data_IF_404267545592
#
_entry.id   IF_404267545592
#
_cell.length_a   1.000
_cell.length_b   1.000
_cell.length_c   1.000
_cell.angle_alpha   90.00
_cell.angle_beta   90.00
_cell.angle_gamma   90.00
#
_symmetry.space_group_name_H-M   'P 1'
#
loop_
_entity.id
_entity.type
_entity.pdbx_description
1 polymer ?
#
# COMPACT_ATOMS: atom_id res chain seq x y z
N UNK A 1 -3.08 25.25 15.11
CA UNK A 1 -2.47 23.87 14.70
C UNK A 1 -2.67 23.07 13.26
N UNK A 2 -1.28 22.58 12.79
CA UNK A 2 -1.38 22.28 11.92
C UNK A 2 -1.18 20.45 11.88
N UNK A 3 -1.94 19.84 11.66
CA UNK A 3 -2.15 18.43 10.92
C UNK A 3 -0.92 17.92 10.03
N UNK A 4 -0.03 16.82 10.39
CA UNK A 4 0.94 15.96 9.36
C UNK A 4 0.50 14.79 8.39
N UNK A 5 0.01 14.78 7.66
CA UNK A 5 -0.43 13.30 7.40
C UNK A 5 0.32 12.75 6.15
N UNK A 6 1.10 11.35 6.60
CA UNK A 6 1.95 10.82 5.78
C UNK A 6 1.17 10.03 4.91
N UNK A 7 0.81 10.76 3.61
CA UNK A 7 0.66 10.34 2.30
C UNK A 7 1.29 9.09 2.10
N UNK A 8 -0.04 8.02 1.86
CA UNK A 8 0.83 6.28 1.68
C UNK A 8 1.37 6.01 2.63
N UNK A 9 1.93 6.39 3.80
CA UNK A 9 3.01 6.88 4.86
C UNK A 9 4.29 7.41 4.92
N UNK A 10 5.31 6.78 5.08
CA UNK A 10 6.39 7.25 4.59
C UNK A 10 7.12 7.16 3.12
N UNK A 11 5.90 7.19 2.03
CA UNK A 11 6.90 6.92 0.45
C UNK A 11 7.75 7.15 0.27
N UNK A 12 8.39 8.49 0.54
CA UNK A 12 9.66 8.73 0.11
C UNK A 12 10.72 8.27 0.80
N UNK A 13 10.53 7.16 1.32
CA UNK A 13 11.78 6.12 2.47
C UNK A 13 11.74 4.96 2.66
N UNK A 14 9.86 4.71 2.78
CA UNK A 14 9.91 3.08 3.18
C UNK A 14 8.67 2.77 1.82
N UNK A 15 8.42 1.84 1.42
CA UNK A 15 7.39 1.24 0.49
C UNK A 15 5.78 2.10 0.64
N UNK A 16 5.49 2.66 -0.56
CA UNK A 16 4.29 3.23 -0.15
C UNK A 16 3.12 2.26 -0.02
N UNK A 17 2.21 2.80 0.99
CA UNK A 17 0.97 1.74 1.34
C UNK A 17 1.60 0.76 1.90
N UNK A 18 2.43 0.40 2.42
CA UNK A 18 2.65 -1.04 3.35
C UNK A 18 2.86 -1.05 4.78
N UNK A 19 2.85 -1.75 5.55
CA UNK A 19 2.71 -1.36 7.07
C UNK A 19 3.57 -1.27 7.80
N UNK A 20 4.88 -1.24 6.99
CA UNK A 20 6.17 -1.08 7.35
C UNK A 20 6.17 0.75 6.95
N UNK A 21 5.67 1.40 5.74
CA UNK A 21 5.73 2.95 5.62
C UNK A 21 4.90 3.63 6.44
N UNK A 22 3.92 2.85 7.55
CA UNK A 22 2.85 3.34 8.34
C UNK A 22 3.61 2.82 9.50
N UNK A 23 4.20 2.86 9.97
CA UNK A 23 5.06 2.36 11.08
C UNK A 23 5.96 3.39 11.02
N UNK A 24 6.68 3.40 9.95
CA UNK A 24 7.40 4.58 10.24
C UNK A 24 7.03 5.77 9.96
N UNK A 25 6.32 6.36 9.32
CA UNK A 25 5.07 7.12 9.10
C UNK A 25 5.18 8.08 10.89
N UNK A 26 4.18 7.12 11.43
CA UNK A 26 4.03 6.90 13.01
C UNK A 26 5.38 7.63 13.83
N UNK A 27 6.46 7.04 13.70
CA UNK A 27 7.72 6.83 14.51
C UNK A 27 8.30 8.29 14.46
N UNK A 28 7.86 9.08 12.66
CA UNK A 28 8.34 10.88 12.50
C UNK A 28 7.33 11.33 13.50
N UNK A 29 6.37 10.61 13.99
CA UNK A 29 5.47 11.97 14.61
C UNK A 29 4.31 12.33 13.77
N UNK A 30 3.73 11.84 12.58
CA UNK A 30 2.78 12.08 11.60
C UNK A 30 1.82 12.18 12.75
N UNK A 31 0.52 13.11 12.22
CA UNK A 31 -0.47 12.91 12.73
C UNK A 31 -1.92 11.88 12.86
N UNK A 32 -1.61 11.60 11.24
CA UNK A 32 -2.18 10.67 10.56
C UNK A 32 -1.70 9.73 9.26
N UNK A 33 -1.93 8.49 9.11
CA UNK A 33 -1.59 8.37 7.63
C UNK A 33 -2.75 7.99 6.52
N UNK A 34 -2.25 8.34 6.02
CA UNK A 34 -3.45 8.41 4.14
C UNK A 34 -2.99 6.66 3.68
N UNK A 35 -4.22 6.66 3.17
CA UNK A 35 -3.62 5.24 2.38
C UNK A 35 -4.93 5.26 1.12
N UNK A 36 -4.47 4.27 0.33
CA UNK A 36 -5.85 4.09 -1.15
C UNK A 36 -6.21 2.33 -0.93
N UNK A 37 -7.25 2.16 -1.75
CA UNK A 37 -7.98 1.98 -1.14
C UNK A 37 -8.75 1.00 -2.54
N UNK A 38 -8.54 -0.38 -3.17
CA UNK A 38 -9.47 -1.03 -3.61
C UNK A 38 -9.87 -2.33 -3.08
N UNK A 39 -11.17 -3.05 -4.92
CA UNK A 39 -11.53 -4.13 -4.59
C UNK A 39 -11.14 -4.71 -5.41
N UNK A 40 -10.52 -6.10 -5.09
CA UNK A 40 -10.27 -7.71 -5.59
C UNK A 40 -11.41 -8.35 -6.52
N UNK A 41 -11.08 -8.91 -7.26
CA UNK A 41 -12.17 -9.97 -8.19
C UNK A 41 -12.82 -10.08 -7.38
N UNK A 42 -12.74 -10.35 -5.96
CA UNK A 42 -13.32 -11.19 -4.95
C UNK A 42 -13.44 -10.63 -4.06
N UNK A 43 -13.99 -9.51 -4.33
CA UNK A 43 -14.45 -8.14 -3.51
C UNK A 43 -13.64 -7.93 -1.86
N UNK A 44 -12.43 -8.47 -1.68
CA UNK A 44 -11.51 -7.99 -0.88
C UNK A 44 -11.04 -6.36 -1.23
N UNK A 45 -11.27 -5.70 0.53
CA UNK A 45 -10.14 -4.32 0.28
C UNK A 45 -8.86 -4.81 0.66
N UNK A 46 -8.97 -3.89 -0.18
CA UNK A 46 -7.05 -3.91 -0.32
C UNK A 46 -6.03 -2.67 -0.03
N UNK A 47 -5.21 -2.70 0.09
CA UNK A 47 -4.36 -1.31 0.03
C UNK A 47 -2.92 -1.13 -0.99
N UNK A 48 -3.30 0.06 -2.22
CA UNK A 48 -2.62 -0.06 -3.10
C UNK A 48 -3.28 1.72 -3.97
N UNK A 49 -1.99 2.35 -4.25
CA UNK A 49 -2.63 3.75 -5.29
C UNK A 49 -2.82 3.27 -6.33
N UNK A 50 -2.00 2.31 -7.70
CA UNK A 50 -2.58 2.46 -9.24
C UNK A 50 -3.78 1.07 -9.06
N UNK A 51 -4.38 1.49 -10.03
CA UNK A 51 -4.97 0.44 -10.82
C UNK A 51 -4.63 -1.10 -10.94
N UNK A 52 -2.99 -1.27 -11.47
CA UNK A 52 -2.68 -2.52 -11.30
C UNK A 52 -0.90 -2.67 -10.39
N UNK A 53 -1.09 -3.58 -10.27
CA UNK A 53 -0.07 -3.94 -9.08
C UNK A 53 1.91 -4.12 -9.82
N UNK A 54 1.59 -3.63 -11.22
CA UNK A 54 3.18 -3.56 -12.27
C UNK A 54 4.01 -2.27 -11.18
N UNK A 55 4.26 -1.27 -10.46
CA UNK A 55 4.69 -0.56 -10.44
C UNK A 55 5.27 -0.58 -9.22
N UNK A 56 4.50 -1.14 -7.87
CA UNK A 56 4.50 -1.16 -6.22
C UNK A 56 5.10 -2.38 -6.07
N UNK A 57 4.85 -3.84 -7.17
CA UNK A 57 5.00 -5.18 -6.83
C UNK A 57 6.51 -5.97 -7.46
N UNK A 58 6.35 -7.36 -7.26
CA UNK A 58 7.23 -7.88 -8.43
C UNK A 58 5.78 -8.50 -9.40
N UNK A 59 4.97 -8.13 -9.47
CA UNK A 59 4.26 -9.01 -10.57
C UNK A 59 3.32 -8.01 -11.34
N UNK A 60 2.78 -8.21 -12.39
CA UNK A 60 1.86 -7.40 -13.25
C UNK A 60 0.20 -8.07 -13.51
N UNK A 61 -0.77 -7.12 -14.06
CA UNK A 61 -2.23 -6.93 -13.53
C UNK A 61 -2.86 -6.32 -13.08
N UNK A 62 -4.21 -5.53 -13.45
CA UNK A 62 -5.47 -4.93 -13.05
C UNK A 62 -5.84 -5.66 -11.85
N UNK A 63 -5.53 -5.12 -10.76
CA UNK A 63 -6.50 -4.96 -9.39
C UNK A 63 -7.99 -6.16 -9.65
N UNK A 64 -8.69 -5.53 -10.51
CA UNK A 64 -9.53 -6.08 -10.93
C UNK A 64 -9.87 -7.40 -11.06
N UNK A 65 -9.47 -7.83 -11.77
CA UNK A 65 -8.71 -9.22 -12.07
C UNK A 65 -8.23 -10.05 -11.38
N UNK A 66 -7.80 -9.69 -10.04
CA UNK A 66 -6.80 -10.26 -9.09
C UNK A 66 -7.73 -11.06 -8.12
N UNK A 67 -7.43 -12.09 -7.13
CA UNK A 67 -8.14 -12.43 -6.03
C UNK A 67 -7.33 -11.90 -5.24
N UNK A 68 -8.14 -11.67 -3.54
CA UNK A 68 -7.00 -11.61 -2.69
C UNK A 68 -5.96 -12.15 -2.32
N UNK A 69 -6.28 -13.38 -2.62
CA UNK A 69 -5.10 -14.63 -2.48
C UNK A 69 -3.91 -14.44 -3.60
N UNK A 70 -4.14 -14.14 -4.94
CA UNK A 70 -2.75 -13.65 -5.49
C UNK A 70 -2.36 -12.43 -5.30
N UNK A 71 -3.29 -11.56 -4.92
CA UNK A 71 -2.33 -10.13 -4.56
C UNK A 71 -1.44 -10.32 -3.21
N UNK A 72 -2.32 -10.57 -1.97
CA UNK A 72 -1.41 -10.92 -1.04
C UNK A 72 -0.29 -11.54 -1.09
N UNK A 73 0.08 -12.44 -1.95
CA UNK A 73 1.13 -13.24 -2.53
C UNK A 73 2.57 -12.40 -2.88
N UNK A 74 1.88 -11.39 -3.45
CA UNK A 74 3.33 -10.11 -3.55
C UNK A 74 4.06 -9.76 -3.03
N UNK A 75 5.36 -8.92 -3.28
CA UNK A 75 6.52 -8.05 -2.83
C UNK A 75 5.89 -7.18 -3.31
N UNK A 76 5.94 -6.10 -2.19
CA UNK A 76 5.34 -4.90 -2.38
C UNK A 76 6.59 -4.04 -2.23
N UNK A 77 7.48 -4.43 -1.53
CA UNK A 77 9.10 -3.79 -1.53
C UNK A 77 9.57 -4.14 -0.66
N UNK A 78 10.61 -4.66 0.00
CA UNK A 78 12.18 -4.98 0.76
C UNK A 78 10.89 -6.63 1.49
N UNK A 79 9.92 -7.06 0.91
CA UNK A 79 9.80 -8.11 1.63
C UNK A 79 8.39 -7.99 2.29
N UNK A 80 7.62 -6.62 1.81
CA UNK A 80 6.42 -6.33 2.54
C UNK A 80 4.97 -7.22 1.66
N UNK A 81 3.78 -7.27 2.42
CA UNK A 81 2.64 -7.75 1.72
C UNK A 81 1.79 -6.74 0.94
N UNK A 82 0.93 -6.32 0.24
CA UNK A 82 -0.21 -5.70 -0.41
C UNK A 82 -1.26 -5.99 0.84
#
# INVERSE_FOLDING_TARGET
MVYVVGHRGAAGVEPENTIRGFRYALELGVDYAECDVHLTKDNHLIVMHDETVDRTTNSTGAIRNLTFAEIRSLDAGKGERV
#
